data_IF_623833103503
#
_entry.id   IF_623833103503
#
_cell.length_a   1.000
_cell.length_b   1.000
_cell.length_c   1.000
_cell.angle_alpha   90.00
_cell.angle_beta   90.00
_cell.angle_gamma   90.00
#
_symmetry.space_group_name_H-M   'P 1'
#
loop_
_entity.id
_entity.type
_entity.pdbx_description
1 polymer ?
#
# COMPACT_ATOMS: atom_id res chain seq x y z
N UNK A 1 9.24 -66.66 -12.61
CA UNK A 1 10.31 -66.68 -11.95
C UNK A 1 11.42 -65.27 -11.97
N UNK A 2 11.59 -65.51 -13.40
CA UNK A 2 12.66 -64.68 -13.71
C UNK A 2 12.25 -63.31 -14.64
N UNK A 3 11.39 -63.58 -15.37
CA UNK A 3 10.22 -62.69 -15.77
C UNK A 3 9.86 -62.08 -14.88
N UNK A 4 9.46 -62.51 -13.49
CA UNK A 4 8.40 -61.62 -12.87
C UNK A 4 9.69 -60.62 -12.28
N UNK A 5 10.49 -60.94 -11.88
CA UNK A 5 11.52 -60.75 -11.04
C UNK A 5 11.95 -59.18 -11.36
N UNK A 6 11.81 -59.29 -13.41
CA UNK A 6 12.06 -58.16 -13.99
C UNK A 6 11.50 -57.11 -14.01
N UNK A 7 9.89 -57.25 -14.06
CA UNK A 7 8.70 -56.72 -13.98
C UNK A 7 8.42 -56.15 -12.87
N UNK A 8 8.74 -56.60 -11.55
CA UNK A 8 8.63 -55.88 -10.33
C UNK A 8 10.02 -54.61 -9.93
N UNK A 9 11.02 -55.10 -10.56
CA UNK A 9 12.31 -53.84 -11.10
C UNK A 9 11.84 -53.17 -11.69
N UNK A 10 11.44 -53.05 -12.75
CA UNK A 10 10.91 -52.32 -13.11
C UNK A 10 9.95 -51.45 -12.65
N UNK A 11 8.62 -52.03 -12.65
CA UNK A 11 7.77 -51.64 -11.30
C UNK A 11 8.12 -50.41 -10.02
N UNK A 12 9.43 -50.84 -9.60
CA UNK A 12 9.88 -50.08 -8.07
C UNK A 12 10.48 -48.73 -8.69
N UNK A 13 11.53 -49.30 -10.36
CA UNK A 13 12.35 -47.91 -10.60
C UNK A 13 11.01 -46.67 -11.15
N UNK A 14 9.78 -47.15 -11.48
CA UNK A 14 9.10 -46.13 -12.01
C UNK A 14 8.47 -45.74 -11.38
N UNK A 15 8.08 -46.38 -10.07
CA UNK A 15 7.36 -45.52 -8.49
C UNK A 15 8.18 -44.58 -8.08
N UNK A 16 9.78 -45.23 -8.14
CA UNK A 16 10.81 -44.26 -7.21
C UNK A 16 10.82 -43.13 -8.56
N UNK A 17 10.86 -42.98 -9.06
CA UNK A 17 11.11 -41.85 -10.34
C UNK A 17 9.54 -40.54 -9.98
N UNK A 18 8.70 -41.66 -9.98
CA UNK A 18 7.06 -40.64 -9.66
C UNK A 18 7.57 -40.25 -8.14
N UNK A 19 8.10 -40.43 -7.21
CA UNK A 19 8.14 -40.26 -5.91
C UNK A 19 9.23 -39.22 -6.22
N UNK A 20 9.94 -39.24 -6.90
CA UNK A 20 10.93 -38.08 -6.97
C UNK A 20 10.22 -36.98 -7.83
N UNK A 21 9.16 -37.14 -8.83
CA UNK A 21 9.13 -35.74 -9.58
C UNK A 21 7.63 -35.05 -8.42
N UNK A 22 7.01 -36.34 -7.75
CA UNK A 22 6.31 -35.87 -6.69
C UNK A 22 6.69 -34.79 -5.67
N UNK A 23 7.84 -35.61 -5.13
CA UNK A 23 8.74 -34.68 -4.19
C UNK A 23 9.24 -33.24 -4.49
N UNK A 24 10.34 -33.44 -6.13
CA UNK A 24 10.38 -31.85 -6.81
C UNK A 24 8.95 -30.83 -6.91
N UNK A 25 8.17 -31.59 -6.91
CA UNK A 25 6.88 -30.81 -6.98
C UNK A 25 6.72 -30.18 -5.47
N UNK A 26 6.82 -30.77 -5.10
CA UNK A 26 6.44 -30.53 -3.34
C UNK A 26 7.03 -29.00 -3.20
N UNK A 27 8.76 -29.18 -3.28
CA UNK A 27 9.78 -28.43 -3.03
C UNK A 27 9.49 -27.27 -3.98
N UNK A 28 8.61 -27.06 -5.13
CA UNK A 28 8.95 -25.97 -6.08
C UNK A 28 7.56 -25.33 -5.04
N UNK A 29 6.84 -25.79 -4.76
CA UNK A 29 5.47 -25.44 -4.13
C UNK A 29 5.25 -24.64 -3.04
N UNK A 30 6.58 -25.03 -2.17
CA UNK A 30 6.71 -24.94 -0.52
C UNK A 30 7.61 -23.63 -0.99
N UNK A 31 8.60 -23.39 -1.71
CA UNK A 31 9.47 -21.81 -2.35
C UNK A 31 8.31 -21.12 -2.88
N UNK A 32 7.34 -20.97 -3.71
CA UNK A 32 6.47 -20.34 -4.39
C UNK A 32 5.28 -19.90 -2.96
N UNK A 33 4.67 -20.85 -2.07
CA UNK A 33 4.43 -20.33 -1.04
C UNK A 33 4.76 -19.14 -0.21
N UNK A 34 6.52 -19.77 0.19
CA UNK A 34 7.37 -18.73 0.94
C UNK A 34 7.43 -17.57 0.07
N UNK A 35 7.85 -17.18 -1.41
CA UNK A 35 7.86 -16.48 -1.96
C UNK A 35 6.91 -14.98 -2.39
N UNK A 36 5.31 -16.05 -2.06
CA UNK A 36 4.40 -15.03 -1.58
C UNK A 36 3.83 -14.76 -0.71
N UNK A 37 4.49 -15.48 0.53
CA UNK A 37 4.14 -14.36 1.90
C UNK A 37 5.45 -13.81 2.26
N UNK A 38 6.33 -13.56 1.94
CA UNK A 38 7.42 -12.47 1.86
C UNK A 38 7.33 -11.24 0.88
N UNK A 39 6.41 -11.42 -0.46
CA UNK A 39 5.44 -10.28 -1.23
C UNK A 39 4.61 -9.79 -0.57
N UNK A 40 3.60 -10.58 0.15
CA UNK A 40 2.67 -9.96 0.98
C UNK A 40 3.01 -9.31 2.00
N UNK A 41 3.84 -9.42 2.44
CA UNK A 41 4.58 -8.92 3.79
C UNK A 41 5.38 -7.48 3.14
N UNK A 42 5.81 -7.68 2.41
CA UNK A 42 6.24 -6.44 1.48
C UNK A 42 5.00 -5.47 0.75
N UNK A 43 3.78 -5.45 0.91
CA UNK A 43 2.96 -4.90 0.39
C UNK A 43 1.99 -4.60 1.55
N UNK A 44 2.08 -5.20 2.32
CA UNK A 44 1.46 -4.38 4.04
C UNK A 44 2.13 -3.59 4.36
N UNK A 45 3.52 -3.56 4.36
CA UNK A 45 4.88 -2.30 4.63
C UNK A 45 4.13 -1.43 3.94
N UNK A 46 4.11 -1.30 2.42
CA UNK A 46 4.02 0.05 1.92
C UNK A 46 2.57 0.17 2.03
N UNK A 47 1.16 -0.56 2.77
CA UNK A 47 0.24 0.09 2.81
C UNK A 47 0.18 0.95 4.00
N UNK A 48 0.73 0.10 4.66
CA UNK A 48 1.28 1.06 6.22
C UNK A 48 2.20 2.26 5.73
N UNK A 49 3.10 2.60 5.29
CA UNK A 49 3.82 3.80 4.78
C UNK A 49 3.19 4.56 4.10
N UNK A 50 2.02 4.27 3.15
CA UNK A 50 1.28 5.14 2.39
C UNK A 50 -0.01 5.32 3.30
N UNK A 51 -0.22 4.21 4.19
CA UNK A 51 -1.34 5.49 4.97
C UNK A 51 -0.92 6.49 6.28
N UNK A 52 0.50 5.83 6.62
CA UNK A 52 0.75 7.35 7.18
C UNK A 52 0.82 8.57 7.08
N UNK A 53 1.43 8.71 5.49
CA UNK A 53 1.18 9.68 4.68
C UNK A 53 0.71 10.49 4.67
N UNK A 54 -0.88 9.06 3.90
CA UNK A 54 -2.47 10.13 4.05
C UNK A 54 -2.42 10.41 5.24
N UNK A 55 -2.82 10.08 6.49
CA UNK A 55 -2.90 10.23 7.41
C UNK A 55 -2.37 11.66 8.21
N UNK A 56 -1.09 11.31 7.73
CA UNK A 56 -0.37 13.24 8.17
C UNK A 56 -0.77 14.26 7.70
N UNK A 57 -1.22 13.67 6.20
CA UNK A 57 -1.60 15.21 5.25
C UNK A 57 -3.29 15.68 5.86
N UNK A 58 -3.81 14.76 5.93
CA UNK A 58 -5.45 14.44 6.06
C UNK A 58 -5.11 15.35 7.37
N UNK A 59 -4.83 14.82 8.38
CA UNK A 59 -3.83 15.88 9.92
C UNK A 59 -3.87 17.41 9.39
N UNK A 60 -3.40 17.57 8.89
CA UNK A 60 -2.26 18.97 8.55
C UNK A 60 -3.59 19.50 7.59
N UNK A 61 -4.24 19.27 6.91
CA UNK A 61 -5.53 19.37 6.14
C UNK A 61 -6.38 20.04 7.27
N UNK A 62 -6.64 19.37 8.32
CA UNK A 62 -7.86 19.37 9.25
C UNK A 62 -7.52 20.32 10.04
N UNK A 63 -6.14 20.39 10.53
CA UNK A 63 -5.53 21.55 11.55
C UNK A 63 -5.68 23.29 10.71
N UNK A 64 -5.51 23.25 9.69
CA UNK A 64 -6.02 24.37 8.90
C UNK A 64 -7.38 24.71 8.78
N UNK A 65 -8.53 23.60 9.16
CA UNK A 65 -10.01 23.04 8.93
C UNK A 65 -10.28 23.21 7.85
N UNK A 66 -9.68 22.59 6.80
CA UNK A 66 -9.67 21.93 5.54
C UNK A 66 -10.27 20.44 5.87
N UNK A 67 -11.29 20.03 5.14
CA UNK A 67 -11.47 18.39 4.95
C UNK A 67 -12.26 18.39 3.72
N UNK A 68 -11.02 16.99 3.10
CA UNK A 68 -11.40 16.68 1.81
C UNK A 68 -12.94 15.78 2.18
N UNK A 69 -13.95 16.13 1.36
CA UNK A 69 -15.04 14.92 1.74
C UNK A 69 -15.37 15.10 0.18
N UNK A 70 -15.50 14.09 -0.69
CA UNK A 70 -15.90 13.26 -1.58
C UNK A 70 -15.31 13.69 -3.02
N UNK A 71 -15.87 14.44 -3.38
CA UNK A 71 -14.62 15.16 -4.79
C UNK A 71 -14.84 16.31 -4.31
N UNK A 72 -14.89 17.19 -3.39
CA UNK A 72 -14.84 18.54 -3.00
C UNK A 72 -14.21 18.92 -1.81
N UNK A 73 -13.60 19.63 -1.36
CA UNK A 73 -12.93 20.66 -0.27
C UNK A 73 -13.76 21.06 0.47
N UNK A 74 -14.30 21.05 1.94
CA UNK A 74 -15.06 21.63 3.00
C UNK A 74 -14.09 22.37 3.37
N UNK A 75 -14.27 23.80 3.81
CA UNK A 75 -13.52 24.60 4.91
C UNK A 75 -14.64 24.90 5.75
N UNK A 76 -13.85 25.30 7.62
CA UNK A 76 -14.45 25.82 8.74
C UNK A 76 -14.79 27.02 8.70
N UNK A 77 -16.21 27.13 8.72
CA UNK A 77 -16.84 28.42 9.06
C UNK A 77 -16.58 29.58 9.91
N UNK A 78 -15.23 29.32 11.02
CA UNK A 78 -15.17 30.25 11.84
C UNK A 78 -13.40 30.71 12.06
N UNK A 79 -13.02 30.48 10.87
CA UNK A 79 -11.80 31.00 9.99
C UNK A 79 -11.69 31.77 8.92
N UNK A 80 -11.18 32.71 9.08
CA UNK A 80 -10.62 33.94 7.86
C UNK A 80 -10.19 33.00 6.74
N UNK A 81 -10.67 33.12 5.63
CA UNK A 81 -10.07 32.18 4.22
C UNK A 81 -9.84 33.45 3.21
N UNK A 82 -9.37 33.45 2.18
CA UNK A 82 -8.91 34.12 0.87
C UNK A 82 -9.37 33.14 -0.05
N UNK A 83 -10.30 33.09 -1.32
CA UNK A 83 -10.48 32.13 -2.50
C UNK A 83 -9.51 32.69 -3.72
N UNK A 84 -8.58 32.16 -4.43
CA UNK A 84 -8.47 32.30 -5.16
C UNK A 84 -9.50 32.11 -6.84
N UNK A 85 -9.67 33.19 -7.24
CA UNK A 85 -10.90 33.19 -8.42
C UNK A 85 -9.75 33.54 -9.73
N UNK A 86 -8.87 33.83 -9.60
CA UNK A 86 -7.89 33.73 -11.11
C UNK A 86 -8.27 32.20 -12.23
N UNK A 87 -8.19 32.53 -13.10
CA UNK A 87 -8.67 31.15 -13.63
C UNK A 87 -7.43 31.16 -14.48
N UNK A 88 -6.26 31.35 -14.48
CA UNK A 88 -5.46 31.12 -15.06
C UNK A 88 -4.31 29.82 -14.17
N UNK A 89 -4.31 28.46 -14.59
CA UNK A 89 -3.03 27.79 -14.33
C UNK A 89 -1.95 27.49 -14.62
N UNK A 90 -1.16 29.20 -15.05
CA UNK A 90 0.19 29.04 -15.16
C UNK A 90 0.46 30.23 -13.91
N UNK A 91 -0.68 30.45 -12.88
CA UNK A 91 0.18 31.03 -11.79
C UNK A 91 0.40 30.19 -10.72
N UNK A 92 1.05 30.26 -9.80
CA UNK A 92 1.81 29.65 -8.93
C UNK A 92 1.47 30.10 -7.57
N UNK A 93 0.19 30.18 -7.53
CA UNK A 93 -1.08 31.03 -6.45
C UNK A 93 -1.87 29.50 -5.79
N UNK A 94 -2.03 29.54 -4.37
CA UNK A 94 -3.07 28.52 -3.63
C UNK A 94 -4.09 28.95 -4.19
N UNK A 95 -4.96 28.10 -4.47
CA UNK A 95 -6.78 28.64 -4.75
C UNK A 95 -7.47 28.74 -3.10
N UNK A 96 -6.85 28.65 -2.05
CA UNK A 96 -7.30 28.95 -0.51
C UNK A 96 -6.15 29.30 0.26
N UNK A 97 -6.23 30.48 1.21
CA UNK A 97 -5.37 30.91 1.98
C UNK A 97 -5.64 31.38 3.21
N UNK A 98 -5.12 31.14 3.92
CA UNK A 98 -5.84 30.63 6.05
C UNK A 98 -4.92 32.47 5.96
N UNK A 99 -5.96 33.11 6.90
CA UNK A 99 -5.56 34.03 7.41
C UNK A 99 -5.48 34.06 8.90
N UNK A 100 -3.98 33.96 9.47
CA UNK A 100 -3.74 33.84 10.80
C UNK A 100 -3.94 35.11 11.64
N UNK A 101 -4.96 35.39 12.64
CA UNK A 101 -4.57 37.09 13.25
C UNK A 101 -3.86 36.83 14.06
N UNK A 102 -2.52 36.94 14.08
CA UNK A 102 -1.27 37.06 15.00
C UNK A 102 -2.06 38.40 15.90
N UNK A 103 -2.05 37.60 16.61
CA UNK A 103 -2.33 38.45 17.95
C UNK A 103 -1.31 39.46 18.95
N UNK A 104 -1.01 40.71 18.38
CA UNK A 104 0.05 41.24 18.77
C UNK A 104 -0.39 41.72 19.97
N UNK A 105 -0.09 40.74 20.97
CA UNK A 105 0.23 40.56 22.79
C UNK A 105 0.89 42.33 22.82
N UNK A 106 -0.22 43.28 23.49
CA UNK A 106 0.07 44.23 23.54
C UNK A 106 1.44 44.35 24.52
N UNK A 107 2.32 45.67 23.61
CA UNK A 107 3.22 46.24 24.56
C UNK A 107 2.35 46.71 25.59
N UNK A 108 2.45 46.28 27.03
CA UNK A 108 2.13 47.21 28.04
C UNK A 108 3.32 47.17 29.09
#
# INVERSE_FOLDING_TARGET
>A
LREEVETLRAQITQTVREQNETEELRERLAESERLVELMNKSWDERLKDTEAVYRERQKDLAEIGISVAGSGIKVEKDRFYLVNLNADPSLNELLVYYINVISTNSYA
#
